data_IF_355353850749
#
_entry.id   IF_355353850749
#
_cell.length_a   1.000
_cell.length_b   1.000
_cell.length_c   1.000
_cell.angle_alpha   90.00
_cell.angle_beta   90.00
_cell.angle_gamma   90.00
#
_symmetry.space_group_name_H-M   'P 1'
#
loop_
_entity.id
_entity.type
_entity.pdbx_description
1 polymer ?
#
# COMPACT_ATOMS: atom_id res chain seq x y z
N UNK A 1 -16.52 -26.43 -2.15
CA UNK A 1 -16.86 -25.74 -3.39
C UNK A 1 -17.29 -24.56 -4.06
N UNK A 2 -16.74 -23.58 -3.32
CA UNK A 2 -17.86 -22.19 -3.79
C UNK A 2 -16.24 -21.24 -4.04
N UNK A 3 -17.13 -20.82 -6.04
CA UNK A 3 -15.93 -19.85 -6.63
C UNK A 3 -15.92 -18.32 -6.63
N UNK A 4 -14.78 -18.29 -5.59
CA UNK A 4 -14.41 -16.72 -5.25
C UNK A 4 -13.63 -15.79 -6.84
N UNK A 5 -14.42 -16.15 -8.21
CA UNK A 5 -13.70 -15.47 -9.19
C UNK A 5 -14.11 -13.99 -9.07
N UNK A 6 -14.26 -12.99 -8.06
CA UNK A 6 -14.44 -11.68 -8.22
C UNK A 6 -13.34 -11.10 -8.06
N UNK A 7 -12.38 -10.95 -8.64
CA UNK A 7 -10.80 -9.83 -8.75
C UNK A 7 -10.78 -9.85 -10.12
N UNK A 8 -11.57 -9.84 -11.34
CA UNK A 8 -11.45 -9.20 -12.87
C UNK A 8 -12.12 -8.36 -13.30
N UNK A 9 -12.68 -7.64 -12.64
CA UNK A 9 -13.30 -6.56 -13.15
C UNK A 9 -12.88 -4.54 -13.06
N UNK A 10 -11.73 -4.58 -13.58
CA UNK A 10 -10.89 -3.66 -13.62
C UNK A 10 -10.49 -3.52 -15.16
N UNK A 11 -11.01 -3.03 -16.22
CA UNK A 11 -10.32 -2.94 -17.60
C UNK A 11 -11.77 -3.22 -18.53
N UNK A 12 -12.76 -2.12 -18.60
CA UNK A 12 -13.54 -2.07 -19.46
C UNK A 12 -13.02 -1.03 -20.36
N UNK A 13 -12.45 -1.36 -21.50
CA UNK A 13 -13.12 -0.81 -23.34
C UNK A 13 -13.63 0.61 -22.75
N UNK A 14 -12.70 1.51 -23.41
CA UNK A 14 -12.78 3.38 -23.69
C UNK A 14 -12.39 3.74 -25.10
N UNK A 15 -12.99 2.75 -26.10
CA UNK A 15 -12.99 3.53 -27.66
C UNK A 15 -14.46 2.56 -28.13
N UNK A 16 -15.29 3.19 -28.21
CA UNK A 16 -16.46 2.69 -28.73
C UNK A 16 -17.66 3.32 -29.25
N UNK A 17 -17.71 4.59 -30.12
CA UNK A 17 -19.20 5.31 -30.18
C UNK A 17 -19.53 6.39 -30.41
N UNK A 18 -18.69 7.53 -31.54
CA UNK A 18 -19.22 8.49 -32.18
C UNK A 18 -20.23 7.75 -32.66
N UNK A 19 -21.28 8.73 -32.47
CA UNK A 19 -22.13 9.03 -33.03
C UNK A 19 -23.42 9.58 -32.90
N UNK A 20 -23.96 11.09 -32.96
CA UNK A 20 -24.74 11.60 -33.26
C UNK A 20 -26.46 11.60 -32.48
N UNK A 21 -26.91 12.46 -31.68
CA UNK A 21 -28.28 12.71 -31.75
C UNK A 21 -28.57 13.66 -30.56
N UNK A 22 -28.96 14.88 -31.55
CA UNK A 22 -28.99 16.32 -30.54
C UNK A 22 -30.19 16.07 -29.84
N UNK A 23 -29.81 16.75 -28.53
CA UNK A 23 -30.91 17.11 -27.55
C UNK A 23 -29.87 18.09 -27.11
N UNK A 24 -30.57 19.70 -26.76
CA UNK A 24 -29.81 20.81 -25.57
C UNK A 24 -30.11 20.02 -24.78
N UNK A 25 -29.58 19.09 -23.98
CA UNK A 25 -29.55 18.67 -22.00
C UNK A 25 -28.99 19.95 -21.69
N UNK A 26 -29.62 20.19 -20.08
CA UNK A 26 -28.91 21.67 -19.52
C UNK A 26 -27.79 21.42 -19.00
N UNK A 27 -26.56 22.02 -19.35
CA UNK A 27 -25.32 21.72 -18.45
C UNK A 27 -25.28 21.33 -17.41
N UNK A 28 -26.29 22.15 -16.84
CA UNK A 28 -26.07 22.48 -15.12
C UNK A 28 -26.98 20.51 -14.60
N UNK A 29 -25.53 19.58 -14.18
CA UNK A 29 -26.06 18.92 -13.89
C UNK A 29 -26.01 19.30 -12.29
N UNK A 30 -27.32 19.52 -11.48
CA UNK A 30 -27.82 19.55 -10.27
C UNK A 30 -27.01 19.35 -9.33
N UNK A 31 -26.63 19.75 -8.10
CA UNK A 31 -25.53 19.47 -6.86
C UNK A 31 -25.86 17.97 -6.90
N UNK A 32 -24.53 17.00 -6.91
CA UNK A 32 -24.38 16.31 -6.48
C UNK A 32 -24.56 15.74 -4.99
N UNK A 33 -26.08 15.22 -4.29
CA UNK A 33 -25.64 15.36 -3.07
C UNK A 33 -24.73 14.92 -3.08
N UNK A 34 -23.60 15.11 -2.43
CA UNK A 34 -22.25 14.43 -1.78
C UNK A 34 -22.44 13.71 -0.52
N UNK A 35 -22.85 12.48 -1.15
CA UNK A 35 -22.66 11.48 -0.47
C UNK A 35 -21.51 11.51 0.30
N UNK A 36 -21.44 11.05 1.58
CA UNK A 36 -19.92 10.74 2.13
C UNK A 36 -19.08 10.23 1.48
N UNK A 37 -18.04 11.31 1.14
CA UNK A 37 -16.80 10.49 -0.19
C UNK A 37 -15.92 9.53 1.06
N UNK A 38 -16.05 7.90 0.32
CA UNK A 38 -15.57 7.05 0.80
C UNK A 38 -13.91 7.79 1.57
N UNK A 39 -13.24 7.39 2.38
CA UNK A 39 -12.31 7.17 2.71
C UNK A 39 -11.59 7.14 1.85
N UNK A 40 -10.26 8.19 1.61
CA UNK A 40 -9.50 8.24 0.63
C UNK A 40 -7.44 7.42 1.36
N UNK A 41 -7.35 6.69 0.48
CA UNK A 41 -5.46 6.79 1.43
C UNK A 41 -5.02 7.70 0.54
N UNK A 42 -3.95 7.76 1.30
CA UNK A 42 -3.12 8.87 1.28
C UNK A 42 -1.36 8.65 1.91
N UNK A 43 -0.78 8.91 0.98
CA UNK A 43 1.03 8.88 1.23
C UNK A 43 1.49 9.64 2.38
N UNK A 44 2.08 9.83 3.16
CA UNK A 44 3.50 10.97 3.47
C UNK A 44 4.52 10.58 2.58
N UNK A 45 5.47 11.36 2.59
CA UNK A 45 6.91 11.47 2.21
C UNK A 45 8.09 12.22 2.94
N UNK A 46 8.64 11.45 3.38
CA UNK A 46 9.95 11.65 4.41
C UNK A 46 10.89 11.91 3.70
N UNK A 47 11.65 12.60 3.72
CA UNK A 47 13.62 13.03 2.97
C UNK A 47 13.98 13.35 4.12
N UNK A 48 15.35 12.43 3.85
CA UNK A 48 16.35 12.59 5.12
C UNK A 48 17.80 12.53 4.44
N UNK A 49 18.38 12.70 5.08
CA UNK A 49 20.59 12.34 4.52
C UNK A 49 20.72 11.36 5.39
N UNK A 50 21.40 10.71 4.62
CA UNK A 50 22.00 9.65 4.96
C UNK A 50 23.64 9.42 4.37
N UNK A 51 24.26 9.05 4.77
CA UNK A 51 25.84 8.39 4.10
C UNK A 51 26.01 7.58 2.74
N UNK A 52 25.33 6.62 2.88
CA UNK A 52 25.30 5.95 1.89
C UNK A 52 23.70 4.61 2.07
N UNK A 53 23.66 3.92 0.81
CA UNK A 53 22.09 3.38 0.68
C UNK A 53 21.93 2.73 1.71
N UNK A 54 22.64 1.61 2.33
CA UNK A 54 22.71 1.14 3.55
C UNK A 54 22.44 1.35 4.85
N UNK A 55 22.84 2.51 5.61
CA UNK A 55 22.26 3.51 6.29
C UNK A 55 20.77 4.19 5.80
N UNK A 56 21.02 4.32 4.66
CA UNK A 56 19.61 5.15 4.66
C UNK A 56 18.38 4.08 5.09
N UNK A 57 18.91 2.87 4.79
CA UNK A 57 17.43 1.79 4.86
C UNK A 57 17.32 1.21 6.34
N UNK A 58 18.64 1.33 7.15
CA UNK A 58 18.57 1.32 8.97
C UNK A 58 17.81 2.19 9.45
N UNK A 59 17.69 3.92 8.84
CA UNK A 59 17.35 5.02 9.03
C UNK A 59 15.56 4.82 9.37
N UNK A 60 15.57 4.22 7.39
CA UNK A 60 14.08 4.26 7.52
C UNK A 60 13.10 3.29 8.34
N UNK A 61 13.96 2.12 8.44
CA UNK A 61 12.98 0.99 9.41
C UNK A 61 12.85 1.60 11.19
N UNK A 62 14.23 2.15 11.38
CA UNK A 62 13.93 3.10 12.15
C UNK A 62 12.69 4.37 12.26
N UNK A 63 12.81 4.63 11.52
CA UNK A 63 11.45 5.65 11.81
C UNK A 63 10.52 5.20 11.29
N UNK A 64 10.10 4.40 10.32
CA UNK A 64 8.89 3.64 9.80
C UNK A 64 8.26 3.23 11.64
N UNK A 65 9.14 2.29 12.46
CA UNK A 65 8.89 1.70 13.46
C UNK A 65 8.86 2.57 14.46
N UNK A 66 9.04 3.86 14.61
CA UNK A 66 9.00 5.12 15.83
C UNK A 66 8.06 5.63 15.06
N UNK A 67 7.14 5.70 14.09
CA UNK A 67 6.28 6.65 13.77
C UNK A 67 5.00 5.84 13.80
N UNK A 68 5.08 4.55 13.89
CA UNK A 68 3.92 3.49 13.69
C UNK A 68 3.79 3.48 15.87
N UNK A 69 4.93 3.71 16.36
CA UNK A 69 4.24 3.85 17.73
C UNK A 69 3.63 4.82 18.01
N UNK A 70 3.99 6.58 17.39
CA UNK A 70 3.73 7.23 17.98
C UNK A 70 2.41 7.72 17.43
N UNK A 71 1.78 6.94 16.20
CA UNK A 71 0.68 6.97 14.99
C UNK A 71 0.92 5.60 14.23
N UNK A 72 -0.49 5.17 15.25
CA UNK A 72 -0.94 3.74 14.97
C UNK A 72 -1.81 4.10 13.72
N UNK A 73 -2.24 4.87 13.26
CA UNK A 73 -3.06 4.94 11.57
C UNK A 73 -2.31 5.17 10.58
N UNK A 74 -0.50 5.25 10.92
CA UNK A 74 -0.18 5.12 9.83
C UNK A 74 0.66 3.03 9.41
N UNK A 75 0.18 2.96 8.45
CA UNK A 75 0.70 1.51 8.00
C UNK A 75 1.93 1.39 7.86
N UNK A 76 2.90 0.89 9.06
CA UNK A 76 3.94 0.15 8.75
C UNK A 76 4.33 -0.78 7.79
N UNK A 77 3.47 -1.37 7.41
CA UNK A 77 4.10 -2.65 6.23
C UNK A 77 3.94 -1.97 4.82
N UNK A 78 3.25 -0.54 4.70
CA UNK A 78 3.39 -0.18 3.59
C UNK A 78 4.29 0.46 3.53
N UNK A 79 5.12 1.22 4.41
CA UNK A 79 6.33 1.70 4.42
C UNK A 79 7.31 1.09 3.06
N UNK A 80 7.84 2.36 2.29
CA UNK A 80 8.81 1.76 1.46
C UNK A 80 10.04 2.91 1.33
N UNK A 81 11.18 2.65 0.88
CA UNK A 81 12.33 4.06 0.79
C UNK A 81 12.97 4.11 -0.58
N UNK A 82 13.09 5.02 -0.88
CA UNK A 82 13.64 5.48 -2.25
C UNK A 82 14.38 6.39 -2.40
N UNK A 83 15.39 6.33 -3.50
CA UNK A 83 16.32 7.90 -3.61
C UNK A 83 15.42 8.96 -4.04
N UNK A 84 15.65 10.07 -3.19
CA UNK A 84 15.06 11.21 -3.41
C UNK A 84 14.70 11.86 -4.86
N UNK A 85 15.07 11.94 -5.92
CA UNK A 85 14.97 11.80 -7.28
C UNK A 85 14.41 10.23 -8.03
N UNK A 86 13.97 9.81 -7.29
CA UNK A 86 13.60 7.84 -7.71
C UNK A 86 12.68 7.53 -7.01
N UNK A 87 11.71 8.14 -6.97
CA UNK A 87 10.41 7.72 -6.29
C UNK A 87 9.71 6.15 -6.89
N UNK A 88 9.64 6.71 -8.46
CA UNK A 88 9.43 5.43 -8.88
C UNK A 88 10.31 3.82 -8.45
N UNK A 89 11.38 4.00 -7.73
CA UNK A 89 12.30 2.95 -7.17
C UNK A 89 12.13 2.29 -5.53
N UNK A 90 10.93 2.65 -5.81
CA UNK A 90 10.69 2.47 -3.57
C UNK A 90 10.46 0.94 -3.69
N UNK A 91 11.79 0.75 -2.84
CA UNK A 91 11.38 -0.57 -2.41
C UNK A 91 11.04 -0.71 -0.73
N UNK A 92 9.77 -1.49 -0.88
CA UNK A 92 9.18 -2.21 0.54
C UNK A 92 10.37 -2.33 1.64
N UNK A 93 10.43 -2.14 2.75
CA UNK A 93 10.76 -2.07 3.77
C UNK A 93 10.59 -2.90 4.84
N UNK A 94 9.24 -3.08 4.60
CA UNK A 94 9.04 -5.31 5.48
C UNK A 94 8.40 -5.89 4.39
N UNK A 95 8.74 -6.82 5.32
CA UNK A 95 8.82 -8.58 4.19
C UNK A 95 6.83 -8.34 3.59
N UNK A 96 5.66 -8.19 5.00
CA UNK A 96 4.65 -8.05 4.50
C UNK A 96 4.13 -9.61 3.97
N UNK A 97 4.72 -10.50 3.69
CA UNK A 97 4.35 -11.71 3.26
C UNK A 97 3.08 -12.03 3.82
N UNK A 98 2.53 -12.34 2.87
CA UNK A 98 0.35 -13.23 3.53
C UNK A 98 0.65 -14.03 4.38
N UNK A 99 0.31 -14.19 5.82
CA UNK A 99 0.06 -15.62 6.64
C UNK A 99 -1.07 -15.81 6.87
N UNK A 100 -1.34 -16.71 7.69
CA UNK A 100 -3.36 -16.95 8.08
C UNK A 100 -3.80 -16.06 8.82
N UNK A 101 -5.32 -16.27 8.63
CA UNK A 101 -5.90 -15.25 9.19
C UNK A 101 -6.06 -13.66 8.37
N UNK A 102 -5.26 -13.30 7.49
CA UNK A 102 -4.91 -12.27 6.99
C UNK A 102 -3.57 -11.71 7.78
N UNK A 103 -2.59 -12.30 8.66
CA UNK A 103 -1.63 -11.14 8.83
C UNK A 103 -0.96 -11.20 7.87
N UNK A 104 0.16 -10.53 8.43
CA UNK A 104 1.66 -10.37 7.57
C UNK A 104 2.88 -10.08 7.86
N UNK A 105 3.25 -10.35 7.67
CA UNK A 105 5.18 -10.85 8.22
C UNK A 105 5.29 -9.27 8.73
N UNK A 106 5.65 -9.09 9.75
CA UNK A 106 5.90 -8.35 10.64
C UNK A 106 7.57 -7.44 10.30
N UNK A 107 8.63 -8.83 9.81
CA UNK A 107 10.13 -8.61 9.59
C UNK A 107 10.59 -7.71 8.55
N UNK A 108 11.73 -7.32 8.67
CA UNK A 108 12.29 -6.47 7.94
C UNK A 108 12.14 -6.93 6.54
N UNK A 109 12.42 -6.31 5.34
CA UNK A 109 12.02 -7.24 3.84
C UNK A 109 13.58 -7.84 3.71
N UNK A 110 13.52 -8.86 3.29
CA UNK A 110 14.41 -10.20 3.19
C UNK A 110 15.11 -10.79 4.55
N UNK A 111 13.97 -10.42 5.23
CA UNK A 111 14.56 -11.69 6.54
C UNK A 111 14.60 -13.14 6.54
N UNK A 112 16.07 -13.61 6.74
CA UNK A 112 15.77 -15.31 6.63
C UNK A 112 14.73 -15.79 7.59
N UNK A 113 14.59 -16.65 7.19
CA UNK A 113 13.72 -18.08 8.50
C UNK A 113 11.96 -17.74 8.17
N UNK A 114 11.77 -18.41 8.76
CA UNK A 114 10.32 -18.10 9.22
C UNK A 114 9.61 -16.87 9.29
N UNK A 115 8.29 -16.66 8.48
CA UNK A 115 7.74 -15.07 8.90
C UNK A 115 7.04 -15.04 10.14
N UNK A 116 6.84 -14.22 10.36
CA UNK A 116 6.21 -13.87 12.03
C UNK A 116 5.54 -12.50 11.72
N UNK A 117 3.91 -12.70 12.29
CA UNK A 117 3.16 -11.76 13.10
C UNK A 117 3.74 -10.60 14.01
N UNK A 118 3.12 -9.20 13.82
CA UNK A 118 3.54 -8.56 14.15
C UNK A 118 3.22 -8.63 15.63
N UNK A 119 4.21 -8.30 16.88
CA UNK A 119 4.01 -8.41 18.24
C UNK A 119 4.61 -9.39 18.92
N UNK A 120 5.33 -9.51 20.29
CA UNK A 120 5.72 -10.64 21.49
C UNK A 120 4.91 -12.02 21.23
N UNK A 121 5.30 -13.07 20.48
CA UNK A 121 5.24 -14.18 20.25
C UNK A 121 4.69 -14.08 19.43
N UNK A 122 4.14 -13.86 18.50
CA UNK A 122 3.57 -13.55 17.06
C UNK A 122 3.64 -15.19 16.06
N UNK A 123 2.63 -15.08 15.88
CA UNK A 123 2.67 -16.46 14.81
C UNK A 123 3.51 -16.66 13.76
N UNK A 124 4.39 -17.65 14.01
CA UNK A 124 5.57 -18.01 12.81
C UNK A 124 4.60 -19.01 11.79
N UNK A 125 5.04 -18.83 10.24
CA UNK A 125 4.58 -19.49 9.24
C UNK A 125 6.11 -19.49 8.00
N UNK A 126 5.76 -20.76 7.16
CA UNK A 126 6.59 -20.68 5.93
C UNK A 126 7.47 -21.65 6.27
N UNK A 127 8.24 -21.79 5.35
CA UNK A 127 9.37 -22.87 5.70
C UNK A 127 10.38 -21.88 5.38
N UNK A 128 11.00 -21.66 6.47
CA UNK A 128 12.65 -21.34 7.17
C UNK A 128 13.50 -21.43 5.92
N UNK A 129 13.80 -21.04 4.59
CA UNK A 129 14.68 -21.45 3.67
C UNK A 129 16.42 -20.37 4.17
#
# INVERSE_FOLDING_TARGET
MRDNRAARRYHRDGTAGLRGGGRAEPLTSGPRRAGARPPGFFTVHLGFVAADPAVARELAVAYAEALDLLRPELALGAAALSPADAWHRAERLFCGAAGPDGERCADVAGHPGFHHAPGPGGLGWGDGD
#
